data_IF_885571837051
#
_entry.id   IF_885571837051
#
_cell.length_a   1.000
_cell.length_b   1.000
_cell.length_c   1.000
_cell.angle_alpha   90.00
_cell.angle_beta   90.00
_cell.angle_gamma   90.00
#
_symmetry.space_group_name_H-M   'P 1'
#
loop_
_entity.id
_entity.type
_entity.pdbx_description
1 polymer ?
#
# COMPACT_ATOMS: atom_id res chain seq x y z
N UNK A 1 -11.23 -27.81 -17.87
CA UNK A 1 -9.54 -28.26 -17.90
C UNK A 1 -8.90 -26.79 -18.90
N UNK A 2 -9.17 -25.91 -18.04
CA UNK A 2 -8.15 -25.07 -19.09
C UNK A 2 -6.75 -25.48 -18.20
N UNK A 3 -5.51 -25.34 -19.79
CA UNK A 3 -4.81 -25.38 -19.35
C UNK A 3 -3.94 -24.24 -18.63
N UNK A 4 -3.07 -24.17 -17.83
CA UNK A 4 -2.45 -22.72 -17.51
C UNK A 4 -1.36 -22.69 -18.74
N UNK A 5 -1.71 -21.52 -18.95
CA UNK A 5 0.06 -20.89 -20.09
C UNK A 5 0.42 -19.87 -18.78
N UNK A 6 1.41 -20.61 -18.74
CA UNK A 6 2.56 -19.71 -17.96
C UNK A 6 3.78 -19.20 -19.04
N UNK A 7 2.61 -17.77 -19.04
CA UNK A 7 4.21 -16.54 -19.66
C UNK A 7 5.23 -16.39 -18.42
N UNK A 8 5.94 -16.72 -18.46
CA UNK A 8 6.94 -16.67 -17.49
C UNK A 8 7.36 -14.56 -18.25
N UNK A 9 7.08 -14.08 -18.02
CA UNK A 9 7.46 -12.96 -18.24
C UNK A 9 9.16 -12.73 -17.32
N UNK A 10 9.51 -12.46 -18.57
CA UNK A 10 11.23 -12.17 -17.25
C UNK A 10 11.27 -10.95 -16.75
N UNK A 11 11.41 -10.98 -15.60
CA UNK A 11 11.99 -9.98 -14.35
C UNK A 11 12.98 -9.68 -15.27
N UNK A 12 13.06 -8.62 -16.07
CA UNK A 12 14.15 -7.96 -16.75
C UNK A 12 14.46 -7.37 -15.39
N UNK A 13 16.26 -7.90 -14.89
CA UNK A 13 16.96 -7.49 -14.26
C UNK A 13 17.56 -6.51 -15.16
N UNK A 14 17.25 -5.09 -14.46
CA UNK A 14 18.02 -4.16 -15.74
C UNK A 14 19.48 -4.11 -15.37
N UNK A 15 20.28 -4.35 -16.58
CA UNK A 15 21.41 -4.24 -16.67
C UNK A 15 22.39 -3.10 -15.89
N UNK A 16 22.98 -2.93 -14.51
CA UNK A 16 23.95 -1.98 -14.53
C UNK A 16 24.78 -1.60 -15.45
N UNK A 17 24.20 -0.88 -15.92
CA UNK A 17 24.94 0.01 -17.34
C UNK A 17 26.09 0.59 -16.37
N UNK A 18 27.12 -0.03 -16.57
CA UNK A 18 28.73 0.57 -15.79
C UNK A 18 29.06 1.90 -16.62
N UNK A 19 28.62 2.83 -16.17
CA UNK A 19 29.62 3.96 -16.80
C UNK A 19 30.89 4.59 -16.60
N UNK A 20 31.22 4.07 -17.46
CA UNK A 20 33.13 4.60 -17.03
C UNK A 20 33.63 5.95 -17.12
N UNK A 21 33.01 6.77 -15.82
CA UNK A 21 33.72 7.73 -15.29
C UNK A 21 35.02 8.03 -15.86
N UNK A 22 35.52 8.53 -16.91
CA UNK A 22 37.17 8.71 -17.31
C UNK A 22 37.36 10.29 -16.22
N UNK A 23 38.01 9.83 -15.29
CA UNK A 23 38.91 10.64 -14.58
C UNK A 23 38.77 10.80 -13.20
N UNK A 24 39.75 10.70 -12.13
CA UNK A 24 39.88 11.09 -11.01
C UNK A 24 39.65 10.00 -9.74
N UNK A 25 40.49 9.52 -9.21
CA UNK A 25 40.61 9.13 -8.19
C UNK A 25 39.40 9.85 -6.89
N UNK A 26 38.10 9.20 -6.58
CA UNK A 26 37.48 9.01 -5.60
C UNK A 26 36.30 8.06 -5.49
N UNK A 27 36.04 7.48 -4.45
CA UNK A 27 35.42 6.15 -4.50
C UNK A 27 34.29 5.89 -5.28
N UNK A 28 34.70 5.68 -6.79
CA UNK A 28 33.24 5.56 -7.42
C UNK A 28 32.05 5.40 -6.86
N UNK A 29 31.19 5.59 -6.54
CA UNK A 29 29.68 5.79 -6.25
C UNK A 29 28.78 5.10 -7.26
N UNK A 30 28.53 3.59 -7.17
CA UNK A 30 27.91 3.22 -8.27
C UNK A 30 26.65 3.49 -8.45
N UNK A 31 26.03 4.71 -9.72
CA UNK A 31 25.01 4.79 -9.35
C UNK A 31 24.07 3.69 -9.88
N UNK A 32 22.71 3.02 -9.04
CA UNK A 32 21.82 2.43 -9.79
C UNK A 32 20.32 2.97 -10.20
N UNK A 33 20.23 3.47 -11.59
CA UNK A 33 18.99 3.93 -12.48
C UNK A 33 18.02 3.11 -11.76
N UNK A 34 17.20 3.08 -11.07
CA UNK A 34 16.07 1.97 -10.94
C UNK A 34 14.52 2.48 -12.27
N UNK A 35 14.68 2.13 -13.53
CA UNK A 35 13.65 2.28 -14.19
C UNK A 35 12.31 1.70 -14.07
N UNK A 36 11.52 2.00 -12.68
CA UNK A 36 10.26 2.09 -12.81
C UNK A 36 9.11 1.46 -13.97
N UNK A 37 8.85 0.52 -14.99
CA UNK A 37 7.10 0.32 -15.47
C UNK A 37 6.22 -0.10 -15.30
N UNK A 38 5.35 0.79 -15.50
CA UNK A 38 4.20 0.35 -15.74
C UNK A 38 3.91 -1.43 -15.46
N UNK A 39 3.03 -1.55 -14.79
CA UNK A 39 2.87 -3.31 -14.48
C UNK A 39 1.73 -3.49 -15.55
N UNK A 40 1.86 -3.81 -16.45
CA UNK A 40 0.98 -4.05 -17.69
C UNK A 40 0.71 -5.84 -16.89
N UNK A 41 -0.96 -6.08 -17.32
CA UNK A 41 -1.50 -7.63 -17.29
C UNK A 41 -2.65 -7.34 -17.17
N UNK A 42 -3.45 -8.02 -17.36
CA UNK A 42 -4.74 -8.30 -17.70
C UNK A 42 -5.53 -7.89 -16.09
N UNK A 43 -6.20 -6.86 -16.27
CA UNK A 43 -7.53 -6.77 -15.13
C UNK A 43 -8.38 -7.59 -15.77
N UNK A 44 -8.59 -7.86 -13.98
CA UNK A 44 -9.30 -9.09 -13.38
C UNK A 44 -10.84 -8.02 -13.36
N UNK A 45 -11.89 -8.71 -13.29
CA UNK A 45 -13.22 -7.64 -13.00
C UNK A 45 -13.54 -7.60 -11.96
N UNK A 46 -12.50 -8.00 -10.83
CA UNK A 46 -13.03 -6.91 -9.69
C UNK A 46 -11.34 -5.81 -9.64
N UNK A 47 -10.92 -5.75 -10.45
CA UNK A 47 -9.96 -4.51 -10.51
C UNK A 47 -8.89 -4.98 -10.04
N UNK A 48 -8.14 -6.63 -9.76
CA UNK A 48 -7.04 -6.34 -9.38
C UNK A 48 -6.46 -7.02 -10.92
N UNK A 49 -4.74 -6.73 -11.22
CA UNK A 49 -3.72 -6.95 -12.59
C UNK A 49 -3.37 -8.45 -11.48
N UNK A 50 -3.26 -9.54 -12.70
CA UNK A 50 -2.85 -10.34 -12.79
C UNK A 50 -1.13 -10.48 -12.79
N UNK A 51 -1.01 -11.73 -11.91
CA UNK A 51 0.75 -11.40 -11.63
C UNK A 51 1.12 -10.31 -10.15
N UNK A 52 -0.02 -9.71 -9.84
CA UNK A 52 0.00 -8.47 -8.79
C UNK A 52 -0.08 -8.75 -7.43
N UNK A 53 0.54 -8.43 -6.80
CA UNK A 53 0.11 -8.66 -5.28
C UNK A 53 -1.33 -8.15 -4.92
N UNK A 54 -2.41 -8.29 -4.72
CA UNK A 54 -3.51 -8.29 -4.61
C UNK A 54 -3.68 -7.62 -2.91
N UNK A 55 -4.10 -6.03 -3.30
CA UNK A 55 -4.75 -5.86 -1.64
C UNK A 55 -5.91 -4.88 -1.66
N UNK A 56 -7.14 -5.63 -0.65
CA UNK A 56 -8.26 -5.04 -0.75
C UNK A 56 -8.31 -4.01 0.28
N UNK A 57 -8.70 -2.57 -0.06
CA UNK A 57 -8.54 -1.98 1.07
C UNK A 57 -10.33 -1.92 1.57
N UNK A 58 -10.41 -2.45 2.64
CA UNK A 58 -11.58 -2.47 3.09
C UNK A 58 -12.03 -0.81 4.26
N UNK A 59 -12.81 -0.38 3.13
CA UNK A 59 -13.52 0.88 3.70
C UNK A 59 -14.53 0.57 4.87
N UNK A 60 -14.87 0.90 6.23
CA UNK A 60 -15.83 1.10 6.65
C UNK A 60 -16.73 2.32 6.19
N UNK A 61 -17.62 2.17 5.49
CA UNK A 61 -18.67 2.83 4.91
C UNK A 61 -19.51 4.02 6.08
N UNK A 62 -19.42 3.22 6.94
CA UNK A 62 -20.57 4.08 8.26
C UNK A 62 -18.99 5.14 8.90
N UNK A 63 -17.85 4.82 9.19
CA UNK A 63 -16.56 5.77 9.46
C UNK A 63 -16.33 6.27 7.89
N UNK A 64 -16.45 6.06 6.84
CA UNK A 64 -16.05 7.16 5.77
C UNK A 64 -17.13 8.01 5.54
N UNK A 65 -18.78 7.70 5.67
CA UNK A 65 -19.43 8.68 5.90
C UNK A 65 -19.31 9.86 6.92
N UNK A 66 -18.69 9.46 8.14
CA UNK A 66 -18.91 10.26 9.43
C UNK A 66 -17.87 11.45 9.24
N UNK A 67 -16.53 10.60 8.28
CA UNK A 67 -15.26 11.23 8.33
C UNK A 67 -15.46 12.53 6.96
N UNK A 68 -16.44 12.05 5.51
CA UNK A 68 -16.91 12.98 4.91
C UNK A 68 -17.31 13.99 5.11
N UNK A 69 -18.35 14.00 6.06
CA UNK A 69 -19.28 14.56 7.10
C UNK A 69 -18.21 16.02 7.93
N UNK A 70 -17.47 15.00 8.57
CA UNK A 70 -17.18 16.28 9.50
C UNK A 70 -15.90 16.87 8.23
N UNK A 71 -15.47 16.42 7.29
CA UNK A 71 -15.02 17.29 6.12
C UNK A 71 -15.79 18.09 5.58
N UNK A 72 -17.17 18.32 5.40
CA UNK A 72 -18.32 18.84 4.83
C UNK A 72 -18.48 18.57 3.35
N UNK A 73 -17.99 17.44 3.27
CA UNK A 73 -18.39 16.47 2.27
C UNK A 73 -20.20 15.74 2.23
N UNK A 74 -21.09 15.50 1.08
CA UNK A 74 -21.72 14.42 1.59
C UNK A 74 -21.35 13.23 1.36
N UNK A 75 -22.29 12.59 2.08
CA UNK A 75 -22.12 10.81 2.18
C UNK A 75 -22.37 10.27 0.51
N UNK A 76 -22.83 10.50 -0.39
CA UNK A 76 -22.97 10.44 -1.81
C UNK A 76 -21.49 10.55 -2.30
N UNK A 77 -20.16 11.16 -1.84
CA UNK A 77 -19.34 11.13 -2.50
C UNK A 77 -18.42 10.06 -2.17
N UNK A 78 -19.06 9.41 -1.46
CA UNK A 78 -18.12 7.84 -1.20
C UNK A 78 -17.47 7.29 -2.00
N UNK A 79 -17.84 6.56 -3.21
CA UNK A 79 -17.52 5.74 -3.86
C UNK A 79 -16.38 6.83 -5.06
N UNK A 80 -16.65 8.14 -4.88
CA UNK A 80 -15.92 9.00 -5.62
C UNK A 80 -14.27 8.99 -4.73
N UNK A 81 -14.67 8.95 -3.49
CA UNK A 81 -13.46 9.03 -2.36
C UNK A 81 -12.91 7.92 -2.53
N UNK A 82 -13.50 6.72 -2.72
CA UNK A 82 -12.86 5.43 -2.97
C UNK A 82 -11.86 5.50 -3.81
N UNK A 83 -12.12 5.79 -5.12
CA UNK A 83 -11.79 5.68 -6.61
C UNK A 83 -10.54 6.45 -6.52
N UNK A 84 -10.55 7.39 -5.94
CA UNK A 84 -9.32 8.70 -5.76
C UNK A 84 -8.36 7.77 -5.21
N UNK A 85 -8.72 7.51 -3.63
CA UNK A 85 -7.71 6.81 -3.07
C UNK A 85 -7.08 5.52 -3.85
N UNK A 86 -7.69 5.06 -4.54
CA UNK A 86 -7.23 3.89 -4.96
C UNK A 86 -6.04 4.68 -6.42
N UNK A 87 -6.99 5.27 -6.92
CA UNK A 87 -5.74 6.34 -8.07
C UNK A 87 -4.25 6.96 -7.04
N UNK A 88 -4.77 7.27 -6.21
CA UNK A 88 -3.72 7.94 -5.42
C UNK A 88 -2.58 6.64 -5.07
N UNK A 89 -2.85 6.15 -4.54
CA UNK A 89 -2.54 4.57 -4.04
C UNK A 89 -2.12 4.11 -5.06
N UNK A 90 -2.16 3.54 -6.23
CA UNK A 90 -1.10 3.02 -7.68
C UNK A 90 -0.56 4.31 -7.78
N UNK A 91 -0.43 5.22 -7.61
CA UNK A 91 0.93 5.99 -7.81
C UNK A 91 1.57 6.15 -7.21
N UNK A 92 1.93 5.83 -5.77
CA UNK A 92 2.52 6.01 -5.12
C UNK A 92 3.25 4.36 -4.94
N UNK A 93 2.72 3.54 -5.77
CA UNK A 93 3.41 2.20 -6.38
C UNK A 93 3.73 2.01 -7.04
N UNK A 94 3.44 3.11 -8.44
CA UNK A 94 4.27 2.71 -9.68
C UNK A 94 5.28 2.26 -10.01
N UNK A 95 5.43 0.87 -11.07
CA UNK A 95 6.35 -0.08 -11.21
C UNK A 95 6.49 -1.17 -10.32
N UNK A 96 5.80 -1.14 -9.35
CA UNK A 96 5.81 -2.56 -8.17
C UNK A 96 4.82 -3.09 -8.37
N UNK A 97 4.83 -4.36 -8.62
CA UNK A 97 3.47 -5.10 -9.00
C UNK A 97 3.10 -5.67 -7.31
N UNK A 98 2.25 -4.62 -7.43
CA UNK A 98 0.62 -4.45 -6.32
C UNK A 98 -0.14 -4.34 -7.08
N UNK A 99 -1.31 -4.44 -6.71
CA UNK A 99 -2.67 -3.70 -7.50
C UNK A 99 -3.59 -3.81 -6.67
N UNK A 100 -4.97 -2.86 -6.25
CA UNK A 100 -5.47 -2.32 -5.66
C UNK A 100 -7.02 -2.74 -5.38
N UNK A 101 -7.95 -2.84 -4.65
CA UNK A 101 -9.53 -2.78 -4.88
C UNK A 101 -9.62 -2.78 -3.76
N UNK A 102 -11.32 -1.43 -3.90
CA UNK A 102 -12.05 -1.25 -2.69
C UNK A 102 -13.07 -2.54 -2.62
N UNK A 103 -12.74 -3.81 -3.41
CA UNK A 103 -13.70 -5.01 -3.45
C UNK A 103 -13.13 -6.20 -3.17
N UNK A 104 -13.20 -7.02 -2.39
CA UNK A 104 -12.19 -8.45 -2.24
C UNK A 104 -12.59 -9.35 -3.62
N UNK A 105 -11.38 -9.94 -3.78
CA UNK A 105 -11.88 -11.23 -5.06
C UNK A 105 -12.80 -11.65 -5.03
N UNK A 106 -13.86 -12.32 -5.54
CA UNK A 106 -15.42 -13.08 -5.92
C UNK A 106 -14.79 -14.44 -5.21
N UNK A 107 -13.19 -15.09 -5.48
CA UNK A 107 -13.33 -16.42 -4.85
C UNK A 107 -11.85 -16.02 -4.60
N UNK A 108 -11.27 -15.07 -3.32
CA UNK A 108 -10.61 -15.29 -2.69
C UNK A 108 -10.16 -15.41 -0.89
N UNK A 109 -9.31 -15.91 -0.94
CA UNK A 109 -9.10 -15.95 0.51
C UNK A 109 -7.95 -15.09 1.48
N UNK A 110 -8.32 -14.74 2.78
CA UNK A 110 -7.71 -13.96 3.18
C UNK A 110 -7.44 -14.28 4.69
N UNK A 111 -6.82 -14.40 6.24
CA UNK A 111 -7.13 -14.27 6.86
C UNK A 111 -8.21 -14.02 7.91
N UNK A 112 -8.66 -14.10 9.37
CA UNK A 112 -9.34 -13.74 9.52
C UNK A 112 -9.10 -12.28 10.16
N UNK A 113 -10.21 -11.21 10.36
CA UNK A 113 -9.43 -9.72 11.01
C UNK A 113 -8.91 -10.01 12.06
N UNK A 114 -7.17 -9.77 12.25
CA UNK A 114 -6.66 -9.76 13.48
C UNK A 114 -6.16 -10.82 13.68
N UNK A 115 -5.93 -11.81 12.61
CA UNK A 115 -4.81 -12.77 12.46
C UNK A 115 -4.03 -13.02 11.86
N UNK A 116 -2.91 -13.97 11.91
CA UNK A 116 -1.64 -13.92 11.15
C UNK A 116 -1.44 -15.14 10.63
N UNK A 117 -2.08 -15.08 9.18
CA UNK A 117 -1.80 -16.34 8.57
C UNK A 117 -0.65 -16.23 7.36
N UNK A 118 -0.08 -16.97 7.12
CA UNK A 118 0.98 -16.96 5.59
C UNK A 118 -0.16 -17.08 4.57
N UNK A 119 0.26 -16.89 3.22
CA UNK A 119 -0.31 -16.97 2.14
C UNK A 119 -0.57 -18.66 1.84
N UNK A 120 0.38 -19.53 2.33
CA UNK A 120 0.62 -21.08 1.68
C UNK A 120 -1.10 -21.71 2.74
N UNK A 121 -1.25 -21.04 4.10
CA UNK A 121 -2.47 -21.73 4.45
C UNK A 121 -4.07 -20.99 4.17
N UNK A 122 -3.86 -19.92 3.09
CA UNK A 122 -5.09 -19.13 3.16
C UNK A 122 -6.01 -20.34 2.12
N UNK A 123 -5.34 -20.89 1.35
CA UNK A 123 -5.84 -21.80 -0.27
C UNK A 123 -5.99 -20.52 -0.87
N UNK A 124 -6.68 -20.56 -2.04
CA UNK A 124 -6.99 -20.08 -3.32
C UNK A 124 -6.94 -19.27 -3.44
N UNK A 125 -6.13 -18.34 -4.30
CA UNK A 125 -5.93 -16.99 -4.72
C UNK A 125 -6.26 -16.18 -3.60
N UNK A 126 -5.18 -16.26 -2.30
CA UNK A 126 -4.75 -15.03 -1.20
C UNK A 126 -4.49 -13.56 -1.64
N UNK A 127 -5.18 -13.11 -0.80
CA UNK A 127 -5.08 -11.40 -0.82
C UNK A 127 -4.98 -10.95 0.16
N UNK A 128 -4.53 -9.63 0.23
CA UNK A 128 -4.20 -8.53 1.25
C UNK A 128 -5.35 -7.90 1.90
N UNK A 129 -5.47 -7.35 2.86
CA UNK A 129 -6.48 -6.84 3.41
C UNK A 129 -5.98 -6.05 4.23
N UNK A 130 -6.22 -4.32 4.36
CA UNK A 130 -5.70 -3.16 4.67
C UNK A 130 -7.37 -2.34 5.03
N UNK A 131 -7.45 -2.13 6.60
CA UNK A 131 -9.01 -1.95 6.75
C UNK A 131 -8.71 0.01 7.16
N UNK A 132 -9.67 0.60 6.00
CA UNK A 132 -9.68 2.14 6.38
C UNK A 132 -11.20 2.37 7.39
N UNK A 133 -11.00 2.89 8.74
CA UNK A 133 -11.60 2.28 9.96
C UNK A 133 -11.76 3.39 10.34
N UNK A 134 -12.68 3.72 11.97
CA UNK A 134 -12.58 4.64 12.82
C UNK A 134 -11.88 4.23 13.69
N UNK A 135 -11.20 4.72 14.16
CA UNK A 135 -9.87 4.71 14.82
C UNK A 135 -10.16 4.59 16.70
N UNK A 136 -11.39 5.62 16.95
CA UNK A 136 -11.98 5.61 18.28
C UNK A 136 -11.51 7.22 18.58
N UNK A 137 -12.41 7.72 19.46
CA UNK A 137 -12.14 8.73 20.35
C UNK A 137 -10.53 8.92 20.88
N UNK A 138 -10.00 7.99 21.55
CA UNK A 138 -8.66 7.61 21.99
C UNK A 138 -7.56 7.75 21.11
N UNK A 139 -8.02 7.51 19.51
CA UNK A 139 -6.56 7.69 18.62
C UNK A 139 -6.00 8.52 18.53
N UNK A 140 -4.77 8.61 18.63
CA UNK A 140 -3.72 9.90 18.28
C UNK A 140 -2.82 9.68 17.66
N UNK A 141 -2.99 8.55 16.93
CA UNK A 141 -2.23 8.45 15.69
C UNK A 141 -2.92 8.27 14.08
N UNK A 142 -2.47 8.77 12.96
CA UNK A 142 -3.36 8.50 11.60
C UNK A 142 -2.34 7.28 11.38
N UNK A 143 -3.54 6.11 11.69
CA UNK A 143 -3.12 5.13 10.48
C UNK A 143 -2.49 4.37 11.68
N UNK A 144 -2.04 2.87 11.52
CA UNK A 144 -1.71 1.93 12.54
C UNK A 144 -1.12 0.78 12.38
N UNK A 145 -0.14 0.40 11.88
CA UNK A 145 0.31 -0.93 11.72
C UNK A 145 0.95 -1.34 12.79
N UNK A 146 1.28 -2.73 13.08
CA UNK A 146 2.37 -2.93 14.26
C UNK A 146 4.07 -2.86 13.35
N UNK A 147 5.08 -2.72 14.11
CA UNK A 147 5.83 -2.73 13.86
C UNK A 147 6.77 -4.50 13.56
N UNK A 148 6.90 -5.13 12.45
CA UNK A 148 7.15 -6.35 11.99
C UNK A 148 8.33 -6.59 11.56
N UNK A 149 9.37 -7.29 11.88
CA UNK A 149 10.51 -8.20 11.71
C UNK A 149 10.64 -9.45 12.50
N UNK A 150 11.04 -10.40 11.73
CA UNK A 150 12.38 -10.28 10.58
C UNK A 150 11.73 -11.24 8.92
N UNK A 151 11.69 -10.77 8.47
CA UNK A 151 11.72 -11.08 6.97
C UNK A 151 10.74 -11.71 6.33
N UNK A 152 9.35 -10.96 6.29
CA UNK A 152 8.21 -11.45 5.79
C UNK A 152 7.31 -12.19 6.08
N UNK A 153 7.64 -12.89 7.50
CA UNK A 153 6.85 -14.29 7.08
C UNK A 153 5.17 -14.09 7.87
N UNK A 154 4.29 -13.63 7.88
CA UNK A 154 3.36 -13.49 8.44
C UNK A 154 2.06 -12.19 8.06
N UNK A 155 2.20 -11.73 7.16
CA UNK A 155 1.49 -10.09 7.45
C UNK A 155 1.15 -9.64 6.19
N UNK A 156 0.24 -10.91 5.45
CA UNK A 156 -0.62 -10.33 4.56
C UNK A 156 -2.08 -9.80 4.79
N UNK A 157 -2.32 -9.97 6.18
CA UNK A 157 -3.74 -9.98 6.60
C UNK A 157 -4.35 -10.04 7.62
N UNK A 158 -3.83 -8.81 8.23
CA UNK A 158 -3.63 -8.41 9.62
C UNK A 158 -5.14 -6.69 9.80
N UNK A 159 -5.75 -6.61 8.80
CA UNK A 159 -6.72 -5.28 8.84
C UNK A 159 -7.61 -5.44 9.85
N UNK A 160 -8.05 -4.83 11.05
CA UNK A 160 -9.42 -4.97 11.65
C UNK A 160 -8.30 -4.83 13.22
N UNK A 161 -8.09 -5.85 13.69
CA UNK A 161 -7.78 -5.74 15.45
C UNK A 161 -6.14 -6.86 15.74
N UNK A 162 -5.64 -6.14 16.41
CA UNK A 162 -4.69 -6.74 16.80
C UNK A 162 -4.93 -7.68 18.29
N UNK A 163 -4.66 -8.90 18.92
CA UNK A 163 -4.53 -8.92 19.46
C UNK A 163 -4.60 -7.63 21.05
N UNK A 164 -5.81 -8.27 21.71
CA UNK A 164 -5.96 -7.25 22.79
C UNK A 164 -6.44 -6.02 22.88
N UNK A 165 -7.50 -5.50 21.85
CA UNK A 165 -8.06 -4.35 21.45
C UNK A 165 -7.92 -3.74 20.99
N UNK A 166 -6.24 -3.50 20.16
CA UNK A 166 -5.83 -2.83 19.46
C UNK A 166 -6.35 -2.56 17.87
N UNK A 167 -7.11 -1.78 17.34
CA UNK A 167 -7.34 -1.69 16.15
C UNK A 167 -5.97 -1.66 15.19
N UNK A 168 -5.75 -2.19 14.11
CA UNK A 168 -5.47 -2.00 13.05
C UNK A 168 -5.66 -1.54 11.35
N UNK A 169 -4.83 -0.74 11.12
CA UNK A 169 -5.21 -0.09 9.64
C UNK A 169 -5.29 1.82 9.54
N UNK A 170 -5.95 2.27 8.73
CA UNK A 170 -5.84 3.57 8.52
C UNK A 170 -7.48 4.17 8.76
N UNK A 171 -6.73 4.98 9.81
CA UNK A 171 -7.78 5.76 10.92
C UNK A 171 -8.22 6.93 10.25
N UNK A 172 -9.67 6.82 9.68
CA UNK A 172 -10.03 7.91 8.60
C UNK A 172 -10.68 9.10 9.81
N UNK A 173 -11.17 8.74 10.49
CA UNK A 173 -11.57 9.97 11.76
C UNK A 173 -10.26 11.05 11.82
N UNK A 174 -8.93 9.95 12.52
CA UNK A 174 -7.89 10.80 12.51
C UNK A 174 -7.43 11.70 11.51
N UNK A 175 -7.78 11.31 10.28
CA UNK A 175 -7.12 11.91 9.26
C UNK A 175 -7.86 12.99 8.95
N UNK A 176 -8.95 12.57 9.35
CA UNK A 176 -10.24 13.96 8.77
C UNK A 176 -9.84 15.14 10.22
N UNK A 177 -9.44 14.74 10.76
CA UNK A 177 -9.38 15.78 11.85
C UNK A 177 -7.95 16.77 11.65
N UNK A 178 -6.85 16.04 11.59
CA UNK A 178 -5.99 16.52 10.98
C UNK A 178 -5.74 17.56 9.68
N UNK A 179 -6.79 17.01 9.05
CA UNK A 179 -7.07 18.01 7.66
C UNK A 179 -8.02 19.13 8.08
N UNK A 180 -7.46 20.15 9.26
CA UNK A 180 -8.22 21.05 9.60
C UNK A 180 -8.57 22.18 7.92
N UNK A 181 -7.80 22.27 7.07
CA UNK A 181 -7.48 22.71 5.54
C UNK A 181 -8.78 22.22 4.95
N UNK A 182 -9.53 23.27 4.47
CA UNK A 182 -10.89 22.77 3.72
C UNK A 182 -10.01 22.57 2.29
N UNK A 183 -9.84 20.72 2.24
CA UNK A 183 -9.31 20.55 0.42
C UNK A 183 -10.45 20.57 0.00
N UNK A 184 -9.87 20.18 -1.28
CA UNK A 184 -10.66 19.24 -2.02
C UNK A 184 -11.10 17.32 -1.88
N UNK A 185 -12.05 17.16 -2.16
CA UNK A 185 -12.29 15.46 -1.91
C UNK A 185 -10.82 14.82 -2.30
N UNK A 186 -9.93 15.26 -3.16
CA UNK A 186 -8.90 14.25 -4.02
C UNK A 186 -8.30 14.55 -2.89
N UNK A 187 -8.29 15.84 -2.15
CA UNK A 187 -6.86 15.85 -1.33
C UNK A 187 -7.33 15.43 0.20
N UNK A 188 -8.46 14.97 0.04
CA UNK A 188 -8.53 14.03 1.45
C UNK A 188 -8.41 12.41 0.71
N UNK A 189 -8.54 12.31 -0.53
CA UNK A 189 -8.56 11.09 -1.11
C UNK A 189 -6.55 10.72 -0.88
N UNK A 190 -5.87 11.78 -1.16
CA UNK A 190 -4.25 11.95 -1.26
C UNK A 190 -3.47 11.26 -0.45
N UNK A 191 -4.27 12.24 1.02
CA UNK A 191 -3.70 12.08 2.26
C UNK A 191 -4.07 10.13 2.77
N UNK A 192 -5.41 10.24 2.47
CA UNK A 192 -5.69 8.94 2.83
C UNK A 192 -4.59 7.41 2.11
N UNK A 193 -4.79 7.75 0.88
CA UNK A 193 -4.00 7.07 0.15
C UNK A 193 -2.92 6.75 0.38
N UNK A 194 -1.94 7.99 0.80
CA UNK A 194 -0.58 8.10 1.07
C UNK A 194 -0.18 7.36 2.78
N UNK A 195 -1.40 7.65 3.49
CA UNK A 195 -1.18 6.65 5.11
C UNK A 195 -1.70 5.31 4.58
N UNK A 196 -2.24 4.42 3.46
CA UNK A 196 -2.32 3.38 3.07
C UNK A 196 -1.28 2.95 2.45
N UNK A 197 -0.23 3.92 1.74
CA UNK A 197 1.32 3.37 1.34
C UNK A 197 2.12 3.17 2.11
N UNK A 198 1.84 4.00 3.21
CA UNK A 198 3.14 4.35 4.40
C UNK A 198 2.72 2.69 5.85
N UNK A 199 1.45 2.39 5.71
CA UNK A 199 1.08 0.85 6.25
C UNK A 199 1.28 -0.41 5.50
N UNK A 200 0.92 -0.30 4.42
CA UNK A 200 0.87 -1.24 3.45
C UNK A 200 2.99 -1.42 3.49
N UNK A 201 3.41 -0.18 2.92
CA UNK A 201 5.10 -0.58 3.38
C UNK A 201 5.64 -1.24 4.65
N UNK A 202 5.08 -0.87 5.84
CA UNK A 202 5.51 -1.76 6.86
C UNK A 202 4.84 -2.99 6.89
N UNK A 203 3.82 -3.13 6.44
CA UNK A 203 3.40 -4.91 6.35
C UNK A 203 4.14 -5.69 5.36
N UNK A 204 5.11 -4.38 4.31
CA UNK A 204 5.98 -4.97 3.38
C UNK A 204 7.24 -5.10 4.09
N UNK A 205 7.58 -5.13 4.97
CA UNK A 205 8.88 -5.38 6.32
C UNK A 205 9.82 -3.68 5.63
N UNK A 206 8.61 -2.24 5.44
CA UNK A 206 9.46 -1.41 5.22
C UNK A 206 9.74 -0.41 6.68
N UNK A 207 10.95 -0.33 7.19
CA UNK A 207 10.89 0.83 8.67
C UNK A 207 10.62 2.49 8.13
N UNK A 208 10.42 2.90 9.32
CA UNK A 208 10.26 4.35 9.35
C UNK A 208 11.66 4.87 8.30
N UNK A 209 11.57 5.69 7.87
CA UNK A 209 12.87 6.44 7.33
C UNK A 209 12.41 8.01 7.00
N UNK A 210 13.20 8.84 8.18
CA UNK A 210 12.46 10.08 8.38
C UNK A 210 13.43 11.53 7.25
N UNK A 211 13.74 11.35 6.47
CA UNK A 211 14.24 11.90 5.46
C UNK A 211 12.73 12.45 4.45
N UNK A 212 13.10 13.77 4.17
CA UNK A 212 11.74 14.66 3.75
C UNK A 212 11.96 14.55 2.01
N UNK A 213 11.31 14.53 0.95
CA UNK A 213 10.19 13.75 0.91
C UNK A 213 10.16 12.28 1.20
N UNK A 214 9.85 11.74 1.93
CA UNK A 214 9.60 9.81 2.05
C UNK A 214 8.03 9.74 2.58
N UNK A 215 7.50 8.92 1.65
CA UNK A 215 6.41 8.06 2.39
C UNK A 215 6.19 7.21 3.84
N UNK A 216 7.44 6.46 3.48
CA UNK A 216 8.04 6.20 5.27
C UNK A 216 8.29 6.77 6.53
N UNK A 217 8.47 8.58 6.33
CA UNK A 217 8.58 9.19 7.47
C UNK A 217 7.78 8.82 8.45
N UNK A 218 8.24 9.10 9.29
CA UNK A 218 7.72 8.28 10.92
C UNK A 218 6.07 9.50 11.43
N UNK A 219 6.45 10.98 10.70
CA UNK A 219 5.78 12.43 11.14
C UNK A 219 5.01 11.80 9.99
N UNK A 220 3.38 12.50 9.82
CA UNK A 220 2.35 12.46 8.65
C UNK A 220 2.93 13.89 8.09
N UNK A 221 3.68 14.06 7.02
CA UNK A 221 3.85 15.00 6.42
C UNK A 221 3.04 15.40 5.43
N UNK A 222 2.01 15.56 6.48
CA UNK A 222 0.07 16.15 5.21
C UNK A 222 0.56 17.32 4.56
N UNK A 223 0.62 17.54 3.36
CA UNK A 223 0.28 18.58 2.51
C UNK A 223 1.18 19.82 1.92
N UNK A 224 2.61 19.49 1.90
CA UNK A 224 3.57 20.17 1.40
C UNK A 224 4.60 19.19 0.53
N UNK A 225 4.25 18.16 0.22
CA UNK A 225 5.57 17.28 -0.40
C UNK A 225 4.86 16.28 -0.97
N UNK A 226 5.18 16.05 -2.69
CA UNK A 226 4.92 14.83 -3.07
C UNK A 226 5.35 13.46 -2.51
N UNK A 227 5.66 12.80 -1.15
CA UNK A 227 6.61 11.99 -1.16
C UNK A 227 6.39 10.68 -1.94
N UNK A 228 7.23 9.93 -1.94
CA UNK A 228 7.47 8.92 -2.61
C UNK A 228 8.46 7.61 -1.98
N UNK A 229 8.43 6.67 -2.77
CA UNK A 229 9.45 5.51 -1.64
C UNK A 229 11.15 6.10 -2.36
N UNK A 230 11.98 5.68 -1.52
CA UNK A 230 13.27 6.22 -2.23
C UNK A 230 14.11 4.79 -2.44
N UNK A 231 14.98 4.76 -3.21
CA UNK A 231 15.94 3.47 -4.20
C UNK A 231 15.69 2.34 -3.27
N UNK A 232 16.15 2.15 -2.11
CA UNK A 232 15.80 1.57 -0.97
C UNK A 232 14.75 0.58 -0.64
N UNK A 233 13.83 1.51 -0.44
CA UNK A 233 12.30 0.84 -0.37
C UNK A 233 12.06 -0.02 -1.59
N UNK A 234 11.96 0.90 -2.97
CA UNK A 234 11.57 0.25 -4.11
C UNK A 234 12.50 -0.74 -4.02
N UNK A 235 13.72 -1.19 -4.26
CA UNK A 235 14.45 -2.60 -4.29
C UNK A 235 14.01 -3.67 -3.16
N UNK A 236 13.92 -3.15 -1.82
CA UNK A 236 13.00 -4.07 -0.92
C UNK A 236 11.94 -4.35 -1.82
N UNK A 237 10.74 -3.76 -2.17
CA UNK A 237 9.46 -4.02 -2.23
C UNK A 237 9.36 -4.89 -3.84
N UNK A 238 10.33 -4.79 -4.64
CA UNK A 238 10.66 -5.70 -5.76
C UNK A 238 11.03 -6.98 -5.52
N UNK A 239 11.43 -6.98 -4.35
CA UNK A 239 12.03 -8.45 -3.98
C UNK A 239 11.21 -8.99 -2.48
N UNK A 240 10.56 -8.00 -2.37
CA UNK A 240 9.15 -8.44 -1.19
C UNK A 240 7.98 -8.52 -2.18
N UNK A 241 7.93 -8.71 -3.36
CA UNK A 241 6.83 -8.99 -4.48
C UNK A 241 6.50 -9.45 -5.31
N UNK A 242 5.60 -10.44 -5.61
CA UNK A 242 4.14 -9.65 -5.92
C UNK A 242 3.31 -10.54 -4.92
N UNK A 243 2.61 -10.60 -3.45
CA UNK A 243 1.79 -11.65 -3.49
C UNK A 243 0.73 -11.58 -2.09
N UNK A 244 -0.12 -12.26 -1.72
CA UNK A 244 -0.30 -13.87 -1.65
C UNK A 244 0.41 -15.00 -2.05
N UNK A 245 1.74 -15.53 -2.13
CA UNK A 245 1.95 -17.08 -2.45
C UNK A 245 2.24 -17.12 -3.75
N UNK A 246 2.68 -16.24 -4.86
CA UNK A 246 3.32 -15.47 -5.90
C UNK A 246 3.92 -17.06 -7.13
N UNK A 247 3.05 -17.86 -7.38
CA UNK A 247 3.11 -17.99 -8.63
C UNK A 247 1.67 -18.48 -9.25
#
# INVERSE_FOLDING_TARGET
>A
MLKPYFSYIPIVLLLATLLPGCGGSESGQKVIVLELREVTGQTLPNGFVLGTDKWHIDFDNGALAAALAQQGFSSGQAEEFKSKTLEHLKTYFFGIRISFSSKPPEIGSTAKPGDRQGAATLGENPYNVISVCNGGPDSKYAGYALYDFADNARVENNSGKAWGYQKLGVFIDVISRCMWMRGSLDYFAKNTALMLAHEIGHSLGLSHYDSDPNIMHSQCVIGTSNPAFIETHCLQLLVSLPGPGRL
#
